data_IF_004508829961
#
_entry.id   IF_004508829961
#
_cell.length_a   1.000
_cell.length_b   1.000
_cell.length_c   1.000
_cell.angle_alpha   90.00
_cell.angle_beta   90.00
_cell.angle_gamma   90.00
#
_symmetry.space_group_name_H-M   'P 1'
#
loop_
_entity.id
_entity.type
_entity.pdbx_description
1 polymer ?
#
# COMPACT_ATOMS: atom_id res chain seq x y z
N UNK A 1 3.36 -40.80 43.30
CA UNK A 1 3.07 -40.79 41.89
C UNK A 1 1.82 -40.30 41.98
N UNK A 2 1.77 -38.54 41.85
CA UNK A 2 0.77 -37.75 41.84
C UNK A 2 0.67 -37.03 40.20
N UNK A 3 -0.63 -36.56 40.24
CA UNK A 3 -1.16 -35.56 39.42
C UNK A 3 -2.58 -35.71 39.18
N UNK A 4 -3.01 -35.12 39.68
CA UNK A 4 -4.79 -34.31 39.71
C UNK A 4 -5.26 -34.31 38.35
N UNK A 5 -6.47 -34.86 38.12
CA UNK A 5 -6.81 -34.41 36.61
C UNK A 5 -8.81 -34.82 36.63
N UNK A 6 -8.91 -33.66 37.11
CA UNK A 6 -10.69 -33.05 37.12
C UNK A 6 -10.39 -31.75 36.82
N UNK A 7 -10.66 -31.27 35.88
CA UNK A 7 -11.56 -29.91 35.87
C UNK A 7 -12.73 -30.28 34.54
N UNK A 8 -13.93 -29.79 35.21
CA UNK A 8 -15.12 -29.58 34.04
C UNK A 8 -15.22 -27.93 33.83
N UNK A 9 -16.03 -27.78 32.89
CA UNK A 9 -16.71 -26.27 32.70
C UNK A 9 -16.09 -25.48 31.58
N UNK A 10 -16.41 -25.54 30.63
CA UNK A 10 -15.86 -24.49 29.54
C UNK A 10 -17.48 -24.12 29.76
N UNK A 11 -17.61 -22.71 29.90
CA UNK A 11 -18.10 -21.71 29.37
C UNK A 11 -17.43 -20.22 29.03
N UNK A 12 -18.05 -20.26 28.09
CA UNK A 12 -17.57 -18.83 26.76
C UNK A 12 -19.01 -18.41 27.41
N UNK A 13 -18.62 -16.67 27.60
CA UNK A 13 -19.23 -15.66 27.41
C UNK A 13 -18.75 -15.12 26.70
N UNK A 14 -19.56 -14.27 24.94
CA UNK A 14 -18.98 -13.44 24.33
C UNK A 14 -20.26 -12.65 24.57
N UNK A 15 -19.38 -11.41 25.04
CA UNK A 15 -20.72 -10.00 25.46
C UNK A 15 -20.03 -8.90 23.77
N UNK A 16 -20.43 -9.29 23.06
CA UNK A 16 -20.30 -8.25 21.86
C UNK A 16 -21.18 -6.99 21.82
N UNK A 17 -20.68 -6.07 22.65
CA UNK A 17 -21.82 -4.56 22.69
C UNK A 17 -21.09 -3.91 21.33
N UNK A 18 -22.66 -4.25 20.71
CA UNK A 18 -22.69 -2.81 19.36
C UNK A 18 -23.09 -1.60 19.90
N UNK A 19 -21.63 -0.76 19.87
CA UNK A 19 -22.75 0.50 20.17
C UNK A 19 -23.01 1.48 18.37
N UNK A 20 -24.77 1.18 18.44
CA UNK A 20 -25.52 1.72 17.27
C UNK A 20 -24.77 3.70 17.14
N UNK A 21 -25.04 4.28 16.21
CA UNK A 21 -24.68 5.62 16.05
C UNK A 21 -26.18 6.33 16.39
N UNK A 22 -25.85 7.30 17.50
CA UNK A 22 -27.05 7.95 17.95
C UNK A 22 -27.40 9.03 16.80
N UNK A 23 -28.80 8.53 16.44
CA UNK A 23 -29.23 9.69 15.19
C UNK A 23 -29.46 10.68 16.30
N UNK A 24 -29.84 12.23 15.56
CA UNK A 24 -30.03 13.35 16.09
C UNK A 24 -31.17 13.31 16.25
N UNK A 25 -32.14 13.59 17.22
CA UNK A 25 -33.52 14.38 17.37
C UNK A 25 -33.58 14.64 18.89
N UNK A 26 -33.71 15.96 19.00
CA UNK A 26 -35.02 16.74 20.30
C UNK A 26 -33.99 16.47 21.92
N UNK A 27 -34.00 17.66 22.41
CA UNK A 27 -34.58 18.55 23.13
C UNK A 27 -33.93 19.63 24.09
N UNK A 28 -33.82 21.02 23.96
CA UNK A 28 -33.17 21.76 24.71
C UNK A 28 -33.25 21.45 26.42
N UNK A 29 -33.97 20.62 27.17
CA UNK A 29 -34.06 20.46 28.74
C UNK A 29 -33.26 19.56 28.92
N UNK A 30 -32.18 19.66 28.54
CA UNK A 30 -31.16 18.12 29.08
C UNK A 30 -29.78 19.08 29.27
N UNK A 31 -30.01 19.93 29.03
CA UNK A 31 -29.03 20.89 29.09
C UNK A 31 -28.64 21.80 30.86
N UNK A 32 -29.75 21.26 31.70
CA UNK A 32 -29.40 22.16 33.02
C UNK A 32 -29.46 21.09 34.17
N UNK A 33 -28.45 19.87 34.11
CA UNK A 33 -28.57 19.70 35.38
C UNK A 33 -26.89 18.80 35.71
N UNK A 34 -25.82 19.19 34.99
CA UNK A 34 -24.47 19.16 35.33
C UNK A 34 -23.88 20.56 35.39
N UNK A 35 -23.83 21.72 36.52
CA UNK A 35 -24.08 22.86 37.49
C UNK A 35 -23.85 22.07 38.83
N UNK A 36 -22.90 21.51 39.79
CA UNK A 36 -23.17 21.66 40.78
C UNK A 36 -21.80 20.75 41.48
N UNK A 37 -20.99 21.21 41.65
CA UNK A 37 -19.79 20.68 42.81
C UNK A 37 -18.83 19.94 42.55
N UNK A 38 -17.31 19.89 42.05
CA UNK A 38 -16.66 20.34 43.71
C UNK A 38 -15.37 21.04 43.59
N UNK A 39 -14.61 21.96 44.26
CA UNK A 39 -13.82 22.52 44.41
C UNK A 39 -12.29 22.35 44.71
N UNK A 40 -11.19 22.41 43.55
CA UNK A 40 -9.77 21.78 44.34
C UNK A 40 -9.47 23.64 43.54
N UNK A 41 -7.99 23.38 43.95
CA UNK A 41 -7.65 24.86 44.56
C UNK A 41 -6.79 25.29 43.33
N UNK A 42 -6.56 26.34 42.54
CA UNK A 42 -5.96 27.68 41.62
C UNK A 42 -4.76 27.43 42.09
N UNK A 43 -3.68 26.53 41.75
CA UNK A 43 -2.22 26.81 41.47
C UNK A 43 -1.82 27.34 40.34
N UNK A 44 -1.50 28.47 40.49
CA UNK A 44 -0.98 29.72 39.54
C UNK A 44 -0.04 29.09 38.07
N UNK A 45 -1.34 28.98 36.94
CA UNK A 45 -0.84 28.25 35.69
C UNK A 45 0.43 29.35 34.83
N UNK A 46 0.69 30.32 35.54
CA UNK A 46 1.59 31.14 35.30
C UNK A 46 3.43 30.64 35.26
N UNK A 47 3.47 29.74 36.50
CA UNK A 47 4.71 29.56 36.31
C UNK A 47 5.02 28.05 35.74
N UNK A 48 4.31 27.40 35.49
CA UNK A 48 3.75 26.07 34.72
C UNK A 48 4.25 26.60 33.40
N UNK A 49 3.63 27.47 32.47
CA UNK A 49 3.34 28.08 31.29
C UNK A 49 5.00 28.50 30.83
N UNK A 50 5.62 29.06 32.08
CA UNK A 50 6.55 30.17 32.14
C UNK A 50 7.94 28.69 32.08
N UNK A 51 7.80 28.32 32.62
CA UNK A 51 8.87 27.03 32.34
C UNK A 51 8.87 25.96 31.26
N UNK A 52 7.23 26.05 30.61
CA UNK A 52 7.41 25.37 29.41
C UNK A 52 7.48 26.31 28.34
N UNK A 53 7.45 27.70 28.63
CA UNK A 53 8.04 28.40 27.05
C UNK A 53 9.67 28.69 27.24
N UNK A 54 10.12 28.80 28.21
CA UNK A 54 11.65 28.57 28.66
C UNK A 54 12.60 27.32 28.40
N UNK A 55 11.71 26.10 28.75
CA UNK A 55 11.97 24.63 28.21
C UNK A 55 12.28 24.56 26.67
N UNK A 56 11.25 25.29 25.87
CA UNK A 56 11.23 25.14 24.91
C UNK A 56 11.86 26.05 24.02
N UNK A 57 11.91 27.40 24.22
CA UNK A 57 12.85 28.13 24.04
C UNK A 57 14.76 27.87 24.02
N UNK A 58 15.08 27.05 25.53
CA UNK A 58 16.47 26.51 25.82
C UNK A 58 16.70 25.18 24.59
N UNK A 59 15.53 24.25 24.50
CA UNK A 59 15.77 23.51 23.45
C UNK A 59 15.95 24.00 21.79
N UNK A 60 15.12 25.06 21.70
CA UNK A 60 15.14 25.40 20.27
C UNK A 60 16.23 26.06 19.92
N UNK A 61 17.30 26.85 21.18
CA UNK A 61 18.78 27.50 20.46
C UNK A 61 19.66 26.39 20.43
N UNK A 62 19.70 25.37 20.51
CA UNK A 62 20.38 24.22 19.96
C UNK A 62 19.84 23.86 18.51
N UNK A 63 18.38 23.66 18.37
CA UNK A 63 18.01 23.26 17.20
C UNK A 63 18.39 24.03 15.50
N UNK A 64 18.30 25.31 15.85
CA UNK A 64 18.99 26.18 14.80
C UNK A 64 20.13 26.10 13.99
N UNK A 65 20.50 25.36 14.54
CA UNK A 65 21.89 24.65 13.63
C UNK A 65 22.12 24.23 12.53
N UNK A 66 20.74 23.51 12.21
CA UNK A 66 20.48 22.86 11.01
C UNK A 66 20.04 23.61 9.97
N UNK A 67 19.34 24.93 9.83
CA UNK A 67 18.67 25.43 8.85
C UNK A 67 19.31 26.80 7.84
N UNK A 68 20.51 26.70 8.34
CA UNK A 68 21.03 27.44 7.73
C UNK A 68 22.74 27.88 7.40
N UNK A 69 23.52 27.28 8.18
CA UNK A 69 24.56 27.31 8.00
C UNK A 69 25.26 25.61 6.77
N UNK A 70 26.79 26.05 5.62
CA UNK A 70 26.80 25.38 5.07
C UNK A 70 27.64 24.01 5.87
N UNK A 71 27.09 23.04 6.05
CA UNK A 71 27.65 22.42 7.06
C UNK A 71 28.78 21.71 6.73
N UNK A 72 29.67 21.98 7.33
CA UNK A 72 31.00 20.96 7.09
C UNK A 72 30.98 20.21 8.14
N UNK A 73 30.67 18.78 7.82
CA UNK A 73 31.23 17.57 8.36
C UNK A 73 30.51 17.29 10.12
N UNK A 74 29.15 17.09 9.17
CA UNK A 74 28.41 16.32 10.95
C UNK A 74 28.60 14.76 10.49
N UNK A 75 29.27 14.30 11.50
CA UNK A 75 29.71 12.93 11.58
C UNK A 75 27.98 12.28 11.69
N UNK A 76 27.71 11.41 10.57
CA UNK A 76 26.78 10.48 10.19
C UNK A 76 26.55 9.22 12.15
N UNK A 77 27.47 8.92 12.34
CA UNK A 77 27.45 7.97 13.24
C UNK A 77 26.47 9.02 14.69
N UNK A 78 26.64 10.17 14.78
CA UNK A 78 26.41 11.19 16.14
C UNK A 78 25.09 11.73 16.09
N UNK A 79 24.87 11.75 14.51
CA UNK A 79 23.20 11.71 14.25
C UNK A 79 22.31 11.07 13.98
N UNK A 80 23.30 9.51 13.44
CA UNK A 80 21.71 8.60 14.15
C UNK A 80 21.75 8.19 15.43
N UNK A 81 22.38 8.51 16.34
CA UNK A 81 22.46 8.46 17.38
C UNK A 81 21.66 8.92 18.16
N UNK A 82 21.33 10.49 17.74
CA UNK A 82 20.50 11.66 18.04
C UNK A 82 19.12 11.09 17.79
N UNK A 83 18.78 11.29 16.43
CA UNK A 83 17.68 10.46 15.78
C UNK A 83 17.39 9.26 16.57
N UNK A 84 18.04 8.08 16.91
CA UNK A 84 17.96 6.54 17.85
C UNK A 84 17.38 7.31 18.69
N UNK A 85 17.62 8.02 19.61
CA UNK A 85 17.69 9.01 20.99
C UNK A 85 16.39 9.77 20.90
N UNK A 86 15.78 10.17 19.92
CA UNK A 86 14.74 11.46 20.08
C UNK A 86 13.63 10.10 19.76
N UNK A 87 13.87 8.90 19.46
CA UNK A 87 12.63 8.00 18.57
C UNK A 87 11.80 9.07 17.34
N UNK A 88 10.61 8.34 16.74
CA UNK A 88 10.32 8.96 16.00
C UNK A 88 9.47 10.56 16.06
N UNK A 89 9.32 10.95 17.00
CA UNK A 89 8.49 11.52 17.55
C UNK A 89 7.30 11.39 18.74
N UNK A 90 6.78 12.28 19.25
CA UNK A 90 5.18 12.08 20.31
C UNK A 90 4.36 12.70 19.75
N UNK A 91 5.19 14.27 18.83
CA UNK A 91 3.98 15.03 18.42
C UNK A 91 3.87 15.71 16.98
N UNK A 92 3.24 16.24 16.45
CA UNK A 92 3.44 16.51 14.74
C UNK A 92 4.58 17.09 14.61
N UNK A 93 4.96 17.92 15.37
CA UNK A 93 6.45 18.85 15.66
C UNK A 93 7.16 17.63 15.27
N UNK A 94 7.36 17.07 16.49
CA UNK A 94 8.49 15.65 16.46
C UNK A 94 8.74 15.19 15.29
N UNK A 95 7.98 14.29 14.68
CA UNK A 95 7.89 13.60 13.48
C UNK A 95 7.91 14.50 12.14
N UNK A 96 7.47 15.63 12.44
CA UNK A 96 8.15 16.38 10.81
C UNK A 96 9.24 16.53 11.00
N UNK A 97 9.92 17.21 12.16
CA UNK A 97 11.27 17.36 12.59
C UNK A 97 12.26 16.07 11.81
N UNK A 98 12.21 15.40 12.69
CA UNK A 98 12.65 13.56 12.46
C UNK A 98 12.96 13.29 11.22
N UNK A 99 11.39 13.58 10.52
CA UNK A 99 11.42 12.94 8.79
C UNK A 99 12.26 14.11 8.19
N UNK A 100 12.02 15.13 8.56
CA UNK A 100 12.93 16.32 7.63
C UNK A 100 14.33 16.27 7.87
N UNK A 101 14.76 15.71 9.13
CA UNK A 101 16.33 15.56 9.46
C UNK A 101 16.66 14.15 8.21
N UNK A 102 15.86 13.39 8.01
CA UNK A 102 15.98 12.21 7.78
C UNK A 102 15.91 12.27 5.93
N UNK A 103 14.95 13.50 5.43
CA UNK A 103 15.46 13.31 4.18
C UNK A 103 16.16 14.35 3.61
N UNK A 104 16.55 15.22 4.70
CA UNK A 104 18.00 15.95 4.48
C UNK A 104 19.27 15.53 4.50
N UNK A 105 19.52 14.64 5.45
CA UNK A 105 19.98 13.19 5.66
C UNK A 105 20.39 12.17 3.91
N UNK A 106 19.24 11.78 4.03
CA UNK A 106 19.57 11.26 2.47
C UNK A 106 19.96 12.20 1.04
N UNK A 107 19.90 13.37 0.82
CA UNK A 107 20.17 14.55 0.25
C UNK A 107 21.24 14.46 0.33
N UNK A 108 22.53 14.45 1.21
CA UNK A 108 23.55 14.95 1.70
C UNK A 108 24.69 14.15 1.86
N UNK A 109 23.82 12.54 2.26
CA UNK A 109 24.78 11.13 2.49
C UNK A 109 25.37 10.09 1.36
N UNK A 110 26.16 9.94 0.89
CA UNK A 110 26.12 8.98 0.10
C UNK A 110 25.46 7.49 0.67
N UNK A 111 25.24 7.18 -0.46
CA UNK A 111 23.82 5.89 -0.72
C UNK A 111 24.20 4.83 0.34
N UNK A 112 25.11 4.72 0.60
CA UNK A 112 26.02 3.42 1.36
C UNK A 112 25.94 4.17 3.38
N UNK A 113 26.31 5.57 3.00
CA UNK A 113 26.41 6.17 4.65
C UNK A 113 24.98 6.11 4.99
N UNK A 114 24.25 6.82 4.29
CA UNK A 114 22.98 6.51 4.82
C UNK A 114 22.05 5.39 4.92
N UNK A 115 22.41 4.26 4.43
CA UNK A 115 22.04 2.91 4.40
C UNK A 115 22.46 2.31 6.30
N UNK A 116 23.74 2.91 6.24
CA UNK A 116 24.13 2.36 7.93
C UNK A 116 24.02 3.58 8.76
N UNK A 117 23.20 4.88 8.40
CA UNK A 117 22.72 5.79 9.42
C UNK A 117 21.38 4.95 9.63
N UNK A 118 20.52 4.27 8.66
CA UNK A 118 19.13 3.91 8.90
C UNK A 118 19.36 2.49 9.60
N UNK A 119 20.76 1.49 9.69
CA UNK A 119 20.78 0.53 10.23
C UNK A 119 21.00 1.14 11.74
N UNK A 120 21.49 1.95 11.81
CA UNK A 120 22.05 2.48 13.60
C UNK A 120 21.14 3.13 14.31
N UNK A 121 19.92 3.77 13.48
CA UNK A 121 18.76 4.25 14.53
C UNK A 121 18.46 3.19 14.92
N UNK A 122 18.13 1.95 14.14
CA UNK A 122 17.36 0.69 14.71
C UNK A 122 16.11 0.93 14.44
N UNK A 123 15.49 1.46 13.61
CA UNK A 123 14.49 1.72 12.91
C UNK A 123 14.14 0.67 12.23
N UNK A 124 12.90 0.06 12.32
CA UNK A 124 12.16 -0.91 11.26
C UNK A 124 12.26 0.56 9.60
N UNK A 125 12.51 -0.42 8.67
CA UNK A 125 12.72 -0.28 7.80
C UNK A 125 11.35 0.43 7.12
N UNK A 126 10.19 0.06 7.27
CA UNK A 126 8.48 0.80 6.97
C UNK A 126 8.71 1.97 7.55
N UNK A 127 8.99 1.89 9.00
CA UNK A 127 9.30 3.50 9.43
C UNK A 127 10.12 4.37 9.09
N UNK A 128 10.84 4.36 8.77
CA UNK A 128 12.06 4.90 7.89
C UNK A 128 11.63 5.49 6.61
N UNK A 129 10.42 4.47 5.88
CA UNK A 129 9.89 4.90 4.38
C UNK A 129 8.96 6.20 4.65
N UNK A 130 8.18 5.96 5.66
CA UNK A 130 6.88 6.66 6.55
C UNK A 130 7.44 8.13 6.73
N UNK A 131 8.44 8.11 7.48
CA UNK A 131 9.44 9.52 8.17
C UNK A 131 10.42 10.16 6.57
N UNK A 132 10.51 9.66 5.62
CA UNK A 132 10.67 9.62 4.22
C UNK A 132 9.64 10.48 3.68
N UNK A 133 8.82 9.95 3.58
CA UNK A 133 7.78 10.29 2.79
C UNK A 133 7.46 11.75 3.42
N UNK A 134 7.47 11.77 5.11
CA UNK A 134 6.71 12.95 6.02
C UNK A 134 7.74 14.66 5.52
N UNK A 135 8.85 13.96 6.11
CA UNK A 135 9.98 14.89 5.48
C UNK A 135 10.16 15.39 4.00
N UNK A 136 9.73 14.98 3.00
CA UNK A 136 9.97 15.69 1.83
C UNK A 136 8.31 15.75 1.40
N UNK A 137 7.59 16.36 1.93
CA UNK A 137 6.16 17.06 1.72
C UNK A 137 6.17 18.22 2.85
N UNK A 138 6.46 19.19 1.84
CA UNK A 138 6.78 20.60 2.39
C UNK A 138 5.56 21.20 2.42
N UNK A 139 4.07 20.20 2.05
CA UNK A 139 2.92 20.43 1.88
C UNK A 139 2.16 20.57 3.89
N UNK A 140 2.97 19.91 4.64
CA UNK A 140 2.76 19.72 6.14
C UNK A 140 2.66 20.48 6.44
N UNK A 141 4.55 21.84 6.46
CA UNK A 141 4.68 22.35 7.49
C UNK A 141 4.25 23.35 8.06
N UNK A 142 2.67 24.18 6.51
CA UNK A 142 1.50 24.99 7.37
C UNK A 142 0.58 24.55 7.72
N UNK A 143 0.41 23.23 7.93
CA UNK A 143 -0.25 22.74 8.51
C UNK A 143 0.25 21.54 10.03
N UNK A 144 1.22 21.71 10.07
CA UNK A 144 1.66 21.30 11.48
C UNK A 144 0.90 22.09 12.83
N UNK A 145 -0.43 22.88 12.76
CA UNK A 145 -0.92 23.22 14.02
C UNK A 145 -2.29 22.11 14.05
N UNK A 146 -2.58 21.95 12.88
CA UNK A 146 -3.84 20.31 12.77
C UNK A 146 -3.01 18.88 12.51
N UNK A 147 -1.96 18.62 12.02
CA UNK A 147 -1.48 17.48 12.05
C UNK A 147 -1.77 16.79 13.33
N UNK A 148 -2.04 15.13 13.12
CA UNK A 148 -2.04 14.39 13.94
C UNK A 148 -0.50 14.06 14.88
N UNK A 149 -0.46 13.71 16.13
CA UNK A 149 0.38 13.84 17.01
C UNK A 149 1.36 12.41 16.53
N UNK A 150 1.02 11.25 15.36
CA UNK A 150 1.77 10.40 15.38
C UNK A 150 1.83 9.89 13.99
N UNK A 151 3.38 9.44 13.62
CA UNK A 151 3.67 9.61 12.33
C UNK A 151 2.59 8.50 11.35
N UNK A 152 2.60 7.28 11.82
CA UNK A 152 0.91 6.68 11.12
C UNK A 152 -0.12 7.18 11.04
N UNK A 153 -0.44 8.30 11.85
CA UNK A 153 -1.51 9.31 11.47
C UNK A 153 -1.19 10.28 9.93
N UNK A 154 0.17 11.21 10.44
CA UNK A 154 0.11 11.66 9.34
C UNK A 154 0.77 10.90 7.97
N UNK A 155 1.44 10.23 8.07
CA UNK A 155 1.73 9.41 6.41
C UNK A 155 0.86 8.98 5.64
N UNK A 156 -0.28 8.66 5.89
CA UNK A 156 -1.46 8.86 5.37
C UNK A 156 -1.90 10.03 4.26
N UNK A 157 -1.82 11.09 4.75
CA UNK A 157 -2.04 12.10 4.48
C UNK A 157 -0.73 12.59 3.68
N UNK A 158 0.73 12.24 3.52
CA UNK A 158 1.18 12.66 2.30
C UNK A 158 0.66 12.19 0.99
N UNK A 159 -0.05 10.78 0.93
CA UNK A 159 -1.07 10.38 0.12
C UNK A 159 -1.78 10.56 -0.90
N UNK A 160 -2.31 12.37 -0.61
CA UNK A 160 -3.22 12.89 -0.89
C UNK A 160 -2.98 13.90 -1.95
N UNK A 161 -3.57 14.19 -3.04
CA UNK A 161 -3.60 15.33 -4.01
C UNK A 161 -3.52 16.52 -3.01
N UNK A 162 -3.46 17.77 -3.44
CA UNK A 162 -3.92 18.81 -2.72
C UNK A 162 -4.95 19.26 -2.46
N UNK A 163 -6.10 19.12 -3.70
CA UNK A 163 -7.61 19.12 -3.50
C UNK A 163 -8.23 17.94 -1.86
N UNK A 164 -7.34 17.18 -2.07
CA UNK A 164 -7.54 15.67 -0.83
C UNK A 164 -7.09 16.27 -0.08
N UNK A 165 -6.45 16.82 0.23
CA UNK A 165 -5.59 17.61 1.51
C UNK A 165 -5.67 18.76 2.10
N UNK A 166 -6.98 19.77 1.34
CA UNK A 166 -7.16 20.81 1.84
C UNK A 166 -8.79 20.67 2.17
N UNK A 167 -9.32 18.73 1.36
CA UNK A 167 -10.51 18.78 1.97
C UNK A 167 -10.69 18.05 3.32
N UNK A 168 -9.59 17.49 3.81
CA UNK A 168 -9.14 17.14 4.77
C UNK A 168 -9.24 17.68 6.15
N UNK A 169 -8.57 18.87 5.65
CA UNK A 169 -8.59 20.08 6.72
C UNK A 169 -9.44 20.62 7.09
N UNK A 170 -10.61 21.17 5.89
CA UNK A 170 -11.48 21.70 6.03
C UNK A 170 -12.16 21.49 6.68
N UNK A 171 -12.81 19.77 6.46
CA UNK A 171 -13.49 18.45 7.17
C UNK A 171 -13.11 18.60 8.30
N UNK A 172 -11.81 19.30 9.31
CA UNK A 172 -10.99 18.53 10.50
C UNK A 172 -10.91 17.05 10.90
N UNK A 173 -10.75 16.33 9.60
CA UNK A 173 -9.61 15.21 9.86
C UNK A 173 -8.81 15.13 9.90
N UNK A 174 -8.00 16.13 9.35
CA UNK A 174 -6.14 16.72 10.21
C UNK A 174 -6.70 17.29 11.15
N UNK A 175 -6.50 17.05 12.64
CA UNK A 175 -6.56 17.42 13.61
C UNK A 175 -5.56 16.76 14.58
N UNK A 176 -4.89 17.35 15.79
CA UNK A 176 -4.13 16.68 16.84
C UNK A 176 -3.81 15.45 17.33
N UNK A 177 -5.33 14.95 17.48
CA UNK A 177 -6.05 14.21 18.38
C UNK A 177 -6.54 12.65 17.49
N UNK A 178 -6.47 13.19 16.09
CA UNK A 178 -7.14 12.24 15.34
C UNK A 178 -6.10 10.92 15.04
N UNK A 179 -6.67 9.97 15.35
CA UNK A 179 -5.94 8.26 15.21
C UNK A 179 -5.91 7.94 13.84
N UNK A 180 -4.93 7.48 13.61
CA UNK A 180 -4.50 6.87 12.37
C UNK A 180 -5.73 5.71 11.54
N UNK A 181 -6.38 5.28 12.44
CA UNK A 181 -7.50 4.41 11.88
C UNK A 181 -8.88 5.46 11.19
N UNK A 182 -8.64 6.82 12.20
CA UNK A 182 -9.86 8.00 11.79
C UNK A 182 -9.87 8.71 10.58
N UNK A 183 -7.74 9.00 10.47
CA UNK A 183 -7.28 9.32 9.22
C UNK A 183 -7.97 8.52 7.94
N UNK A 184 -7.43 7.10 8.04
CA UNK A 184 -7.51 6.10 6.73
C UNK A 184 -8.77 5.92 6.41
N UNK A 185 -10.06 5.91 7.36
CA UNK A 185 -11.17 5.88 7.55
C UNK A 185 -12.14 6.44 6.34
N UNK A 186 -11.67 7.91 6.77
CA UNK A 186 -11.61 9.07 6.00
C UNK A 186 -11.31 9.27 4.65
N UNK A 187 -10.30 8.84 4.40
CA UNK A 187 -9.40 8.46 2.96
C UNK A 187 -9.89 7.60 2.34
N UNK A 188 -10.64 6.44 3.05
CA UNK A 188 -11.26 5.37 2.13
C UNK A 188 -12.74 6.14 1.67
N UNK A 189 -13.92 6.75 2.89
CA UNK A 189 -14.76 7.16 2.41
C UNK A 189 -15.14 8.00 1.29
N UNK A 190 -14.00 9.20 1.40
CA UNK A 190 -13.75 10.13 0.09
C UNK A 190 -13.52 9.33 -0.92
N UNK A 191 -13.27 8.42 -1.34
CA UNK A 191 -12.25 7.92 -2.67
C UNK A 191 -13.31 7.17 -2.98
N UNK A 192 -14.43 6.37 -2.14
CA UNK A 192 -15.31 5.95 -2.24
C UNK A 192 -16.32 7.15 -3.07
N UNK A 193 -16.62 7.93 -2.50
CA UNK A 193 -17.42 9.27 -2.70
C UNK A 193 -17.28 9.39 -4.01
N UNK A 194 -18.17 9.22 -5.43
CA UNK A 194 -17.98 9.50 -6.82
C UNK A 194 -17.24 8.52 -7.73
N UNK A 195 -17.28 7.36 -6.27
CA UNK A 195 -16.61 6.21 -7.78
C UNK A 195 -18.68 5.33 -7.68
N UNK A 196 -18.38 4.95 -9.06
CA UNK A 196 -19.88 4.20 -9.15
C UNK A 196 -20.10 3.17 -8.44
N UNK A 197 -20.53 3.00 -7.40
CA UNK A 197 -20.41 1.89 -6.32
C UNK A 197 -21.31 1.02 -7.94
N UNK A 198 -20.73 -0.43 -7.42
CA UNK A 198 -21.69 -1.51 -7.95
C UNK A 198 -23.33 -1.33 -7.60
N UNK A 199 -24.06 -1.80 -8.96
CA UNK A 199 -25.30 -2.09 -8.61
C UNK A 199 -25.31 -3.24 -7.90
N UNK A 200 -24.76 -4.19 -7.51
CA UNK A 200 -24.76 -5.58 -6.88
C UNK A 200 -23.09 -5.51 -6.37
N UNK A 201 -22.89 -6.03 -5.30
CA UNK A 201 -21.69 -6.38 -4.30
C UNK A 201 -22.22 -8.01 -3.69
N UNK A 202 -20.93 -8.23 -4.52
CA UNK A 202 -20.55 -10.01 -4.37
C UNK A 202 -19.93 -9.92 -2.87
N UNK A 203 -20.78 -10.93 -2.01
CA UNK A 203 -20.04 -11.39 -0.88
C UNK A 203 -19.62 -12.10 -0.51
N UNK A 204 -18.03 -12.60 -0.36
CA UNK A 204 -17.39 -14.34 0.01
C UNK A 204 -16.95 -14.49 1.46
N UNK A 205 -17.38 -14.88 2.36
CA UNK A 205 -17.01 -15.05 3.57
C UNK A 205 -16.49 -16.70 3.49
N UNK A 206 -15.06 -16.70 4.25
CA UNK A 206 -14.31 -17.74 4.93
C UNK A 206 -14.48 -17.74 6.25
N UNK A 207 -15.36 -18.78 6.69
CA UNK A 207 -15.27 -19.23 8.12
C UNK A 207 -14.53 -20.45 8.28
N UNK A 208 -14.22 -20.50 9.60
CA UNK A 208 -12.86 -21.42 10.23
C UNK A 208 -14.06 -22.49 10.52
N UNK A 209 -14.98 -22.63 10.72
CA UNK A 209 -16.46 -23.52 11.01
C UNK A 209 -17.32 -22.88 10.14
N UNK A 210 -17.59 -24.50 8.76
CA UNK A 210 -18.75 -24.44 8.46
C UNK A 210 -20.09 -23.17 8.54
N UNK A 211 -20.58 -21.95 8.44
CA UNK A 211 -21.55 -21.63 8.71
C UNK A 211 -23.37 -22.42 8.05
N UNK A 212 -24.11 -22.72 9.17
CA UNK A 212 -25.36 -23.38 8.82
C UNK A 212 -26.28 -22.85 7.52
N UNK A 213 -26.72 -23.11 6.96
CA UNK A 213 -27.82 -22.49 6.06
C UNK A 213 -28.35 -20.96 6.32
N UNK A 214 -28.80 -21.38 7.86
CA UNK A 214 -29.70 -20.42 8.20
C UNK A 214 -29.25 -19.00 8.85
N UNK A 215 -27.18 -19.49 9.62
CA UNK A 215 -26.58 -18.13 9.99
C UNK A 215 -26.14 -17.92 8.31
N UNK A 216 -25.90 -18.05 7.14
CA UNK A 216 -25.63 -17.83 6.29
C UNK A 216 -26.87 -17.35 5.73
N UNK A 217 -28.11 -17.16 5.73
CA UNK A 217 -29.17 -16.64 5.03
C UNK A 217 -29.21 -14.96 6.37
N UNK A 218 -28.82 -15.37 7.23
CA UNK A 218 -29.11 -14.17 8.47
C UNK A 218 -27.90 -13.44 8.35
N UNK A 219 -26.79 -13.87 7.94
CA UNK A 219 -25.72 -12.85 7.53
C UNK A 219 -25.56 -11.63 6.42
N UNK A 220 -26.11 -12.59 5.26
CA UNK A 220 -26.72 -11.85 3.83
C UNK A 220 -27.86 -11.11 4.22
N UNK A 221 -28.80 -11.44 4.62
CA UNK A 221 -29.44 -10.50 5.38
C UNK A 221 -29.32 -9.02 5.87
N UNK A 222 -28.54 -9.19 6.94
CA UNK A 222 -27.34 -8.13 7.56
C UNK A 222 -26.48 -7.28 7.26
N UNK A 223 -25.92 -7.91 5.98
CA UNK A 223 -25.36 -7.38 5.07
C UNK A 223 -25.89 -6.32 3.80
N UNK A 224 -27.65 -7.14 3.81
CA UNK A 224 -28.34 -6.30 2.64
C UNK A 224 -28.87 -5.08 3.16
N UNK A 225 -29.15 -5.20 4.58
CA UNK A 225 -29.81 -4.09 5.58
C UNK A 225 -28.75 -2.97 5.49
N UNK A 226 -27.34 -3.39 5.81
CA UNK A 226 -26.48 -2.74 5.95
C UNK A 226 -26.29 -1.78 4.27
N UNK A 227 -26.00 -2.14 3.44
CA UNK A 227 -25.97 -1.93 2.09
C UNK A 227 -26.95 -0.95 1.54
N UNK A 228 -28.22 -1.26 1.92
CA UNK A 228 -29.51 -0.51 1.89
C UNK A 228 -29.46 0.61 1.76
N UNK A 229 -29.06 1.93 2.21
CA UNK A 229 -28.71 2.89 2.25
C UNK A 229 -27.87 3.52 1.12
N UNK A 230 -26.92 2.66 0.61
CA UNK A 230 -25.84 3.22 -0.43
C UNK A 230 -26.41 2.69 -2.25
N UNK A 231 -27.89 2.09 -1.89
CA UNK A 231 -28.23 1.32 -2.90
C UNK A 231 -27.86 1.05 -3.76
N UNK A 232 -27.06 -0.57 -2.76
CA UNK A 232 -26.66 -1.41 -3.65
C UNK A 232 -27.04 -2.63 -2.90
N UNK A 233 -27.02 -3.25 -3.60
CA UNK A 233 -27.69 -5.12 -3.96
C UNK A 233 -26.53 -6.15 -3.18
N UNK A 234 -26.69 -6.42 -2.17
CA UNK A 234 -25.24 -7.84 -1.59
C UNK A 234 -25.95 -8.91 -2.50
N UNK A 235 -25.62 -9.92 -3.47
CA UNK A 235 -25.18 -11.19 -3.59
C UNK A 235 -24.29 -12.03 -2.68
N UNK A 236 -24.69 -13.37 -2.88
CA UNK A 236 -24.10 -14.23 -2.56
C UNK A 236 -22.90 -14.52 -3.59
N UNK A 237 -22.05 -14.10 -3.42
CA UNK A 237 -20.76 -14.24 -4.25
C UNK A 237 -20.17 -15.86 -4.67
N UNK A 238 -19.70 -16.43 -5.79
CA UNK A 238 -19.31 -17.94 -5.71
C UNK A 238 -17.77 -16.80 -5.06
N UNK A 239 -16.92 -18.22 -4.92
CA UNK A 239 -15.52 -18.06 -4.31
C UNK A 239 -14.57 -17.91 -6.12
N UNK A 240 -15.10 -18.10 -7.64
CA UNK A 240 -14.74 -17.39 -8.48
C UNK A 240 -15.04 -15.86 -8.80
N UNK A 241 -15.66 -15.31 -8.48
CA UNK A 241 -16.24 -13.87 -8.56
C UNK A 241 -15.41 -13.12 -7.40
N UNK A 242 -15.08 -13.34 -6.16
CA UNK A 242 -14.26 -12.73 -5.03
C UNK A 242 -12.86 -13.58 -5.14
N UNK A 243 -11.80 -12.90 -5.77
CA UNK A 243 -10.53 -13.22 -6.02
C UNK A 243 -9.95 -13.30 -4.29
N UNK A 244 -10.45 -14.97 -4.00
CA UNK A 244 -9.46 -15.19 -3.03
C UNK A 244 -7.89 -15.53 -3.60
N UNK A 245 -7.33 -14.85 -2.94
CA UNK A 245 -5.89 -14.79 -3.44
C UNK A 245 -5.20 -16.84 -4.05
N UNK A 246 -5.70 -17.60 -3.55
CA UNK A 246 -5.47 -19.14 -3.67
C UNK A 246 -6.15 -19.07 -5.28
N UNK A 247 -7.12 -19.05 -5.24
CA UNK A 247 -8.01 -18.81 -6.52
C UNK A 247 -7.48 -18.23 -7.88
N UNK A 248 -7.02 -16.75 -7.32
CA UNK A 248 -6.36 -15.73 -8.37
C UNK A 248 -5.10 -16.44 -9.03
N UNK A 249 -4.21 -17.48 -7.97
CA UNK A 249 -3.12 -18.74 -8.23
C UNK A 249 -3.42 -19.45 -8.99
N UNK A 250 -4.10 -20.46 -8.64
CA UNK A 250 -4.71 -21.34 -9.76
C UNK A 250 -5.23 -20.98 -10.85
N UNK A 251 -5.53 -19.75 -11.01
CA UNK A 251 -6.65 -19.08 -12.32
C UNK A 251 -5.19 -19.02 -13.26
N UNK A 252 -3.73 -17.75 -12.46
CA UNK A 252 -2.75 -17.54 -13.31
C UNK A 252 -2.30 -18.96 -13.86
N UNK A 253 -1.79 -19.51 -12.98
CA UNK A 253 -1.41 -21.19 -13.62
C UNK A 253 -1.72 -21.49 -14.79
N UNK A 254 -3.50 -21.93 -14.87
CA UNK A 254 -3.88 -21.63 -16.09
C UNK A 254 -3.87 -21.24 -16.88
N UNK A 255 -3.65 -19.98 -16.78
CA UNK A 255 -3.51 -19.08 -17.72
C UNK A 255 -1.83 -19.05 -18.45
N UNK A 256 -0.91 -19.44 -17.03
CA UNK A 256 0.04 -19.80 -18.28
C UNK A 256 1.05 -20.77 -18.39
N UNK A 257 0.12 -21.62 -18.30
CA UNK A 257 0.06 -22.98 -19.27
C UNK A 257 -0.44 -22.93 -20.25
N UNK A 258 -1.44 -22.36 -20.48
CA UNK A 258 -2.10 -21.81 -21.84
C UNK A 258 -1.33 -20.85 -22.55
N UNK A 259 -0.44 -19.84 -22.01
CA UNK A 259 0.10 -19.23 -23.13
C UNK A 259 1.31 -19.48 -23.10
N UNK A 260 2.16 -20.53 -22.01
CA UNK A 260 3.30 -21.30 -22.52
C UNK A 260 3.18 -22.23 -23.43
N UNK A 261 1.97 -23.15 -23.48
CA UNK A 261 1.23 -23.56 -24.69
C UNK A 261 1.19 -23.32 -26.35
N UNK A 262 0.81 -22.24 -26.05
CA UNK A 262 -0.04 -21.23 -27.29
C UNK A 262 2.35 -21.00 -28.15
N UNK A 263 2.77 -20.20 -26.79
CA UNK A 263 4.11 -19.53 -27.20
C UNK A 263 4.88 -20.81 -27.87
N UNK A 264 4.93 -21.78 -27.06
CA UNK A 264 5.40 -23.52 -27.85
C UNK A 264 5.08 -23.66 -29.32
N UNK A 265 3.23 -23.32 -29.55
CA UNK A 265 3.07 -23.86 -30.23
C UNK A 265 3.92 -23.32 -31.63
N UNK A 266 3.55 -21.45 -31.26
CA UNK A 266 3.98 -20.69 -32.45
C UNK A 266 5.48 -20.44 -32.45
N UNK A 267 6.44 -20.66 -31.66
CA UNK A 267 8.10 -21.22 -31.46
C UNK A 267 8.19 -22.36 -32.04
N UNK A 268 7.53 -23.11 -32.26
CA UNK A 268 8.18 -24.53 -33.30
C UNK A 268 8.64 -24.47 -34.42
N UNK A 269 7.84 -23.65 -35.64
CA UNK A 269 8.54 -23.34 -36.59
C UNK A 269 9.73 -22.64 -36.70
N UNK A 270 9.50 -21.28 -35.65
CA UNK A 270 10.59 -20.43 -35.88
C UNK A 270 11.90 -20.97 -34.94
N UNK A 271 11.95 -22.41 -33.97
CA UNK A 271 13.02 -23.67 -33.70
C UNK A 271 13.60 -24.16 -34.85
N UNK A 272 12.86 -24.59 -35.35
CA UNK A 272 12.95 -25.69 -36.42
C UNK A 272 14.00 -25.15 -37.54
N UNK A 273 13.49 -24.00 -37.98
CA UNK A 273 14.01 -23.29 -39.57
C UNK A 273 15.50 -22.22 -38.47
N UNK A 274 15.49 -21.72 -37.36
CA UNK A 274 16.63 -21.21 -36.94
C UNK A 274 17.84 -22.13 -36.98
N UNK A 275 19.00 -21.29 -37.64
CA UNK A 275 20.36 -21.92 -37.85
C UNK A 275 20.54 -22.43 -36.48
N UNK A 276 21.62 -23.60 -36.43
CA UNK A 276 21.79 -24.04 -35.05
C UNK A 276 22.83 -23.66 -34.55
N UNK A 277 23.91 -23.13 -35.11
CA UNK A 277 24.77 -21.59 -34.56
C UNK A 277 24.33 -21.31 -33.72
N UNK A 278 22.98 -20.13 -34.03
CA UNK A 278 22.46 -19.42 -33.16
C UNK A 278 21.40 -19.91 -31.81
N UNK A 279 20.87 -21.35 -31.99
CA UNK A 279 20.18 -22.13 -31.05
C UNK A 279 21.34 -22.45 -30.12
N UNK A 280 22.53 -22.97 -30.39
CA UNK A 280 23.68 -23.21 -29.45
C UNK A 280 24.30 -22.16 -29.06
N UNK A 281 24.22 -20.70 -29.26
CA UNK A 281 24.61 -19.28 -28.90
C UNK A 281 24.12 -19.13 -27.17
N UNK A 282 22.73 -19.68 -27.83
CA UNK A 282 21.91 -19.27 -26.87
C UNK A 282 21.35 -20.24 -25.54
N UNK A 283 22.14 -21.49 -25.91
CA UNK A 283 21.68 -22.76 -24.93
C UNK A 283 20.34 -22.76 -25.08
N UNK A 284 19.67 -23.12 -26.64
CA UNK A 284 17.65 -23.47 -26.65
C UNK A 284 18.22 -24.35 -27.61
N UNK A 285 17.42 -26.29 -26.73
CA UNK A 285 17.43 -26.95 -27.17
C UNK A 285 15.76 -27.27 -28.26
N UNK A 286 14.93 -26.38 -27.81
CA UNK A 286 13.55 -26.75 -28.23
C UNK A 286 12.81 -25.45 -28.28
N UNK A 287 11.41 -25.22 -28.62
CA UNK A 287 10.57 -24.41 -28.50
C UNK A 287 10.03 -24.26 -27.38
N UNK A 288 9.84 -25.31 -26.62
CA UNK A 288 9.38 -25.50 -25.23
C UNK A 288 10.22 -24.49 -24.11
N UNK A 289 11.86 -24.48 -24.22
CA UNK A 289 12.77 -23.95 -23.43
C UNK A 289 12.98 -22.53 -24.16
N UNK A 290 12.72 -22.69 -25.01
CA UNK A 290 12.96 -20.84 -26.01
C UNK A 290 11.30 -20.14 -25.38
N UNK A 291 10.44 -20.70 -25.37
CA UNK A 291 8.96 -20.37 -24.78
C UNK A 291 9.41 -20.16 -23.03
N UNK A 292 9.91 -21.37 -22.43
CA UNK A 292 9.54 -21.07 -20.93
C UNK A 292 11.17 -20.46 -20.25
N UNK A 293 11.88 -19.87 -20.94
CA UNK A 293 13.00 -19.28 -20.41
C UNK A 293 13.10 -17.58 -20.47
N UNK A 294 14.47 -17.19 -20.21
CA UNK A 294 14.30 -16.07 -19.93
C UNK A 294 13.47 -14.79 -21.09
N UNK A 295 12.68 -14.00 -20.66
CA UNK A 295 11.93 -13.15 -21.67
C UNK A 295 13.49 -12.42 -22.58
N UNK A 296 14.75 -12.37 -21.89
CA UNK A 296 16.18 -12.15 -22.76
C UNK A 296 16.54 -13.26 -23.81
N UNK A 297 16.97 -13.96 -23.65
CA UNK A 297 16.75 -15.38 -24.66
C UNK A 297 15.91 -15.28 -25.37
N UNK A 298 14.69 -15.50 -25.46
CA UNK A 298 13.40 -15.01 -26.36
C UNK A 298 13.77 -14.08 -27.55
N UNK A 299 14.27 -12.59 -26.57
CA UNK A 299 14.56 -11.65 -27.94
C UNK A 299 15.30 -11.52 -28.46
N UNK A 300 16.81 -12.47 -27.95
CA UNK A 300 17.82 -12.39 -28.21
C UNK A 300 17.81 -13.52 -29.25
N UNK A 301 17.43 -14.64 -29.58
CA UNK A 301 17.27 -15.57 -30.30
C UNK A 301 16.63 -14.77 -31.39
N UNK A 302 14.77 -14.08 -31.05
CA UNK A 302 14.38 -13.05 -32.49
C UNK A 302 15.42 -12.84 -33.11
N UNK A 303 15.92 -11.12 -32.52
CA UNK A 303 16.30 -10.55 -33.02
C UNK A 303 17.44 -10.76 -34.12
N UNK A 304 18.60 -11.71 -33.40
CA UNK A 304 19.32 -12.42 -34.13
C UNK A 304 18.72 -12.89 -35.61
N UNK A 305 18.08 -13.41 -35.03
CA UNK A 305 16.98 -14.46 -36.59
C UNK A 305 16.57 -13.37 -37.72
N UNK A 306 15.66 -12.44 -37.13
CA UNK A 306 15.32 -11.41 -38.37
C UNK A 306 16.55 -10.22 -38.59
N UNK A 307 17.99 -10.05 -38.06
CA UNK A 307 18.97 -9.38 -38.28
C UNK A 307 18.23 -7.57 -37.89
N UNK A 308 18.13 -7.85 -36.00
CA UNK A 308 17.34 -6.21 -35.87
C UNK A 308 16.19 -6.20 -34.84
N UNK A 309 16.41 -5.10 -34.18
CA UNK A 309 15.28 -5.09 -33.32
C UNK A 309 13.44 -5.04 -34.11
N UNK A 310 13.79 -4.22 -35.32
CA UNK A 310 12.80 -3.52 -36.03
C UNK A 310 12.07 -4.75 -36.37
N UNK A 311 12.65 -5.48 -37.20
CA UNK A 311 12.11 -6.80 -37.67
C UNK A 311 11.96 -7.40 -36.82
N UNK A 312 12.62 -7.59 -35.46
CA UNK A 312 11.19 -8.68 -34.65
C UNK A 312 10.38 -8.03 -34.52
N UNK A 313 9.84 -6.87 -33.76
CA UNK A 313 8.75 -6.33 -33.75
C UNK A 313 7.50 -6.37 -34.58
N UNK A 314 8.52 -6.45 -36.31
CA UNK A 314 7.30 -6.62 -37.19
C UNK A 314 6.87 -8.22 -37.29
N UNK A 315 8.11 -8.97 -37.04
CA UNK A 315 7.56 -10.46 -37.61
C UNK A 315 7.53 -11.34 -36.48
N UNK A 316 7.81 -10.73 -35.15
CA UNK A 316 7.79 -11.49 -33.91
C UNK A 316 7.23 -10.63 -32.51
N UNK A 317 6.38 -9.60 -33.23
CA UNK A 317 6.16 -8.54 -31.70
C UNK A 317 4.93 -9.40 -30.94
N UNK A 318 3.95 -10.07 -31.18
CA UNK A 318 3.10 -10.37 -31.01
C UNK A 318 4.02 -12.44 -29.87
N UNK A 319 4.84 -12.88 -30.06
CA UNK A 319 5.61 -13.38 -29.07
C UNK A 319 6.13 -13.25 -28.19
N UNK A 320 6.58 -11.55 -28.19
CA UNK A 320 7.27 -10.84 -27.00
C UNK A 320 5.69 -10.73 -26.43
N UNK A 321 5.11 -10.24 -26.73
CA UNK A 321 3.83 -9.99 -25.70
C UNK A 321 3.28 -11.00 -25.39
N UNK A 322 3.00 -12.15 -25.42
CA UNK A 322 2.42 -13.59 -25.33
C UNK A 322 3.69 -13.38 -24.24
N UNK A 323 5.00 -13.60 -24.37
CA UNK A 323 5.74 -13.82 -23.16
C UNK A 323 5.57 -13.33 -22.07
N UNK A 324 5.51 -11.65 -22.15
CA UNK A 324 4.81 -10.81 -21.13
C UNK A 324 4.34 -11.56 -20.42
N UNK A 325 2.80 -11.67 -20.83
CA UNK A 325 2.21 -11.92 -19.98
C UNK A 325 2.18 -13.39 -19.44
N UNK A 326 2.68 -14.42 -20.06
CA UNK A 326 3.43 -15.47 -19.78
C UNK A 326 4.15 -15.22 -18.01
N UNK A 327 4.80 -14.34 -18.38
CA UNK A 327 5.82 -13.45 -16.83
C UNK A 327 5.23 -12.86 -15.73
N UNK A 328 4.18 -12.22 -16.28
CA UNK A 328 3.21 -11.52 -15.66
C UNK A 328 2.14 -13.07 -14.82
N UNK A 329 2.23 -13.92 -15.61
CA UNK A 329 0.87 -15.07 -14.72
C UNK A 329 1.70 -16.17 -13.71
N UNK A 330 3.07 -16.15 -14.05
CA UNK A 330 4.28 -17.16 -13.68
C UNK A 330 4.84 -16.08 -12.20
N UNK A 331 4.88 -14.69 -11.70
CA UNK A 331 5.61 -14.25 -10.81
C UNK A 331 4.59 -13.35 -9.62
N UNK A 332 4.57 -14.22 -8.22
CA UNK A 332 4.37 -13.77 -7.70
C UNK A 332 4.13 -12.33 -6.99
N UNK A 333 5.67 -11.55 -7.39
CA UNK A 333 5.53 -10.56 -7.19
C UNK A 333 4.74 -9.49 -7.82
N UNK A 334 4.09 -8.75 -6.96
CA UNK A 334 3.32 -7.67 -7.24
C UNK A 334 4.18 -6.05 -7.91
N UNK A 335 4.71 -6.26 -7.68
CA UNK A 335 6.02 -5.06 -8.02
C UNK A 335 6.07 -5.30 -9.73
N UNK A 336 6.72 -6.51 -10.05
CA UNK A 336 6.97 -7.26 -11.03
C UNK A 336 5.53 -7.05 -12.47
N UNK A 337 4.71 -7.68 -11.70
CA UNK A 337 3.32 -7.97 -12.22
C UNK A 337 2.73 -6.35 -13.08
N UNK A 338 3.34 -5.33 -12.21
CA UNK A 338 3.44 -4.13 -12.28
C UNK A 338 3.93 -3.81 -13.50
N UNK A 339 5.39 -3.66 -13.37
CA UNK A 339 6.21 -3.88 -14.77
C UNK A 339 5.95 -4.39 -15.99
N UNK A 340 5.32 -5.66 -16.13
CA UNK A 340 4.83 -6.44 -16.99
C UNK A 340 3.76 -5.47 -17.88
N UNK A 341 3.09 -5.12 -16.77
CA UNK A 341 1.65 -4.33 -17.55
C UNK A 341 1.80 -3.13 -18.22
N UNK A 342 3.09 -2.26 -17.70
CA UNK A 342 3.69 -0.93 -17.76
C UNK A 342 4.60 -1.77 -19.44
N UNK A 343 5.67 -2.69 -19.46
CA UNK A 343 6.02 -2.62 -20.47
C UNK A 343 5.14 -3.21 -21.42
N UNK A 344 4.21 -4.12 -21.37
CA UNK A 344 3.11 -4.03 -22.65
C UNK A 344 2.34 -2.72 -23.15
N UNK A 345 2.06 -1.43 -22.20
CA UNK A 345 1.30 -0.45 -22.71
C UNK A 345 2.40 0.51 -23.06
N UNK A 346 3.74 0.12 -22.98
CA UNK A 346 5.03 0.77 -23.99
C UNK A 346 5.05 0.37 -25.39
N UNK A 347 4.84 -0.94 -25.49
CA UNK A 347 4.41 -1.80 -26.84
C UNK A 347 3.42 -0.60 -27.36
N UNK A 348 2.82 -0.84 -26.40
CA UNK A 348 1.12 -0.29 -27.80
C UNK A 348 1.44 1.14 -27.97
N UNK A 349 2.13 1.74 -27.03
CA UNK A 349 2.56 3.29 -27.53
C UNK A 349 3.12 3.28 -28.98
N UNK A 350 4.26 2.21 -29.09
CA UNK A 350 5.44 2.64 -29.91
C UNK A 350 5.20 1.53 -30.91
N UNK A 351 4.29 0.42 -31.07
CA UNK A 351 3.74 -0.62 -31.84
C UNK A 351 2.63 -0.93 -32.39
N UNK A 352 1.95 0.10 -32.88
CA UNK A 352 0.49 0.32 -32.96
C UNK A 352 -0.05 -0.64 -33.55
N UNK A 353 0.16 -1.61 -34.49
CA UNK A 353 -0.29 -3.27 -35.19
C UNK A 353 -0.25 -3.94 -33.99
N UNK A 354 0.32 -3.89 -32.87
CA UNK A 354 0.16 -4.68 -31.82
C UNK A 354 -1.07 -4.13 -30.82
N UNK A 355 -1.16 -3.48 -30.86
CA UNK A 355 -2.41 -2.59 -29.80
C UNK A 355 -3.62 -3.55 -29.48
N UNK A 356 -4.15 -4.13 -31.02
CA UNK A 356 -5.39 -4.83 -30.22
C UNK A 356 -5.07 -6.64 -29.21
N UNK A 357 -3.75 -6.44 -29.83
CA UNK A 357 -3.33 -7.95 -29.11
C UNK A 357 -2.91 -7.47 -27.19
N UNK A 358 -1.95 -5.98 -27.40
CA UNK A 358 -1.82 -5.98 -25.78
C UNK A 358 -2.95 -5.33 -25.31
N UNK A 359 -4.09 -5.05 -25.76
CA UNK A 359 -5.37 -4.68 -25.22
C UNK A 359 -6.03 -6.01 -24.95
N UNK A 360 -6.35 -7.25 -25.35
CA UNK A 360 -7.27 -8.28 -25.27
C UNK A 360 -6.01 -9.46 -24.35
N UNK A 361 -4.77 -9.21 -24.29
CA UNK A 361 -4.18 -9.93 -23.44
C UNK A 361 -4.02 -9.78 -22.04
N UNK A 362 -4.07 -7.83 -21.38
CA UNK A 362 -4.28 -6.94 -20.29
C UNK A 362 -5.79 -7.32 -19.94
N UNK A 363 -6.67 -7.17 -20.54
CA UNK A 363 -7.85 -7.33 -20.45
C UNK A 363 -8.62 -9.02 -20.06
N UNK A 364 -8.16 -9.87 -20.86
CA UNK A 364 -8.48 -11.03 -20.28
C UNK A 364 -7.00 -12.09 -19.87
N UNK A 365 -6.07 -11.94 -20.08
CA UNK A 365 -4.86 -12.61 -18.93
C UNK A 365 -4.26 -11.92 -18.41
N UNK A 366 -4.33 -10.50 -18.36
CA UNK A 366 -3.78 -10.40 -16.73
C UNK A 366 -4.21 -8.96 -15.87
N UNK A 367 -5.37 -9.65 -15.32
CA UNK A 367 -6.13 -9.01 -14.20
C UNK A 367 -5.46 -9.40 -12.52
#
# INVERSE_FOLDING_TARGET
MSIEGNNPTTKRWVDAQYVLPKQRGLSRSARSEMAELVDAPIITTERAFVNFVSRSRQKAHNRHLYWGSPVTAVDPAALAADLAAQGHGKSAYEVLESGQTLALMEQRLAPEDFQTLCKVTGWHPKVITKLLAIGRDKRLVPLLPQLPGTYSAIYPLTTLTDAELNLAVSEGSCRPDASSREVLDWIKVKRLEGMDLPETLAFVGTSADPLTKERRAALLAALQQAALPFGVTVVEGSAKEVGTRKATKASRETIAQQLLHQLTSDLTPVVEEAPQSLLEEFEVTSAEELAAGEIRTLTGVLVRLVGGSEGMWESYGPHYCRKVALEFNRTESRAQRFNYRKRLLEVKGKHQHLADLVDALLEHQMN
#
